data_IF_331096233086
#
_entry.id   IF_331096233086
#
_cell.length_a   1.000
_cell.length_b   1.000
_cell.length_c   1.000
_cell.angle_alpha   90.00
_cell.angle_beta   90.00
_cell.angle_gamma   90.00
#
_symmetry.space_group_name_H-M   'P 1'
#
loop_
_entity.id
_entity.type
_entity.pdbx_description
1 polymer ?
#
# COMPACT_ATOMS: atom_id res chain seq x y z
N UNK A 1 97.28 -87.41 40.48
CA UNK A 1 97.25 -85.98 39.81
C UNK A 1 96.42 -86.04 38.58
N UNK A 2 95.63 -84.72 38.04
CA UNK A 2 95.36 -84.87 36.29
C UNK A 2 93.71 -86.00 36.79
N UNK A 3 92.84 -84.50 35.98
CA UNK A 3 92.72 -83.44 35.15
C UNK A 3 91.44 -82.92 34.93
N UNK A 4 90.75 -81.51 35.09
CA UNK A 4 89.48 -81.17 35.15
C UNK A 4 88.85 -81.36 33.75
N UNK A 5 88.13 -82.04 33.48
CA UNK A 5 87.36 -81.94 32.10
C UNK A 5 85.83 -81.23 32.02
N UNK A 6 85.97 -80.07 31.46
CA UNK A 6 84.97 -79.12 31.34
C UNK A 6 84.04 -79.98 30.05
N UNK A 7 82.55 -79.26 30.26
CA UNK A 7 81.82 -79.87 29.54
C UNK A 7 81.60 -78.27 28.49
N UNK A 8 81.36 -79.34 27.04
CA UNK A 8 81.69 -78.32 25.54
C UNK A 8 80.42 -77.65 25.75
N UNK A 9 80.54 -76.11 24.65
CA UNK A 9 79.30 -75.66 24.32
C UNK A 9 78.31 -76.24 23.16
N UNK A 10 76.77 -76.26 23.66
CA UNK A 10 76.12 -77.17 22.23
C UNK A 10 75.66 -75.81 21.22
N UNK A 11 75.57 -76.22 20.15
CA UNK A 11 74.68 -75.74 19.60
C UNK A 11 73.89 -74.35 19.21
N UNK A 12 73.94 -73.60 19.38
CA UNK A 12 72.84 -72.47 18.91
C UNK A 12 72.39 -72.42 17.43
N UNK A 13 71.03 -72.56 16.93
CA UNK A 13 71.33 -72.83 15.41
C UNK A 13 71.44 -71.15 14.55
N UNK A 14 72.24 -71.35 14.08
CA UNK A 14 72.57 -69.94 13.18
C UNK A 14 71.55 -69.55 12.13
N UNK A 15 70.25 -68.85 12.42
CA UNK A 15 69.53 -68.70 11.68
C UNK A 15 69.98 -67.60 10.23
N UNK A 16 69.07 -67.94 8.85
CA UNK A 16 69.69 -67.89 7.79
C UNK A 16 69.38 -65.89 8.07
N UNK A 17 70.34 -65.11 7.13
CA UNK A 17 70.25 -63.88 6.87
C UNK A 17 68.94 -63.46 6.17
N UNK A 18 68.48 -63.83 5.64
CA UNK A 18 67.10 -64.22 4.54
C UNK A 18 66.07 -64.43 5.78
N UNK A 19 66.15 -65.08 6.85
CA UNK A 19 65.14 -65.13 7.46
C UNK A 19 64.88 -63.97 8.82
N UNK A 20 65.67 -63.46 9.11
CA UNK A 20 65.88 -62.20 9.92
C UNK A 20 65.20 -61.13 9.38
N UNK A 21 65.87 -61.02 7.85
CA UNK A 21 65.05 -60.25 6.74
C UNK A 21 63.60 -60.31 6.72
N UNK A 22 63.02 -61.01 6.37
CA UNK A 22 61.85 -61.42 6.42
C UNK A 22 60.72 -61.02 7.89
N UNK A 23 61.46 -61.40 8.60
CA UNK A 23 60.75 -61.40 9.74
C UNK A 23 61.04 -59.93 10.23
N UNK A 24 61.63 -59.16 10.13
CA UNK A 24 61.94 -57.62 10.01
C UNK A 24 60.75 -56.78 8.90
N UNK A 25 60.60 -57.34 7.52
CA UNK A 25 60.01 -56.94 7.16
C UNK A 25 58.39 -57.16 6.85
N UNK A 26 58.12 -58.52 8.01
CA UNK A 26 56.82 -58.81 8.30
C UNK A 26 56.56 -58.15 10.02
N UNK A 27 57.35 -57.75 10.66
CA UNK A 27 57.18 -56.69 11.53
C UNK A 27 56.75 -55.17 11.29
N UNK A 28 57.58 -54.61 10.10
CA UNK A 28 57.03 -53.70 9.46
C UNK A 28 55.77 -53.29 9.01
N UNK A 29 55.43 -54.51 8.88
CA UNK A 29 54.13 -54.32 7.41
C UNK A 29 53.10 -54.60 9.25
N UNK A 30 53.33 -55.19 9.91
CA UNK A 30 52.60 -55.89 11.18
C UNK A 30 52.69 -54.10 11.89
N UNK A 31 53.49 -53.07 12.38
CA UNK A 31 53.34 -52.18 12.62
C UNK A 31 53.02 -50.87 11.47
N UNK A 32 52.76 -51.17 10.57
CA UNK A 32 51.99 -50.61 9.21
C UNK A 32 50.92 -50.43 8.84
N UNK A 33 49.87 -51.93 9.71
CA UNK A 33 48.64 -52.75 9.87
C UNK A 33 47.65 -51.10 10.00
N UNK A 34 46.86 -50.59 9.52
CA UNK A 34 45.95 -49.10 10.51
C UNK A 34 45.07 -50.28 11.18
N UNK A 35 44.91 -49.87 12.06
CA UNK A 35 43.99 -50.45 13.16
C UNK A 35 42.30 -49.80 12.66
N UNK A 36 41.45 -50.78 13.00
CA UNK A 36 40.18 -51.21 12.92
C UNK A 36 39.86 -49.62 13.56
N UNK A 37 40.01 -49.61 14.53
CA UNK A 37 40.22 -48.45 15.33
C UNK A 37 40.31 -47.02 14.99
N UNK A 38 41.39 -47.17 14.17
CA UNK A 38 42.09 -45.76 13.07
C UNK A 38 40.95 -44.93 12.05
N UNK A 39 40.20 -46.52 11.42
CA UNK A 39 39.22 -46.21 10.35
C UNK A 39 37.77 -45.31 11.54
N UNK A 40 37.31 -46.39 12.45
CA UNK A 40 36.33 -45.55 12.94
C UNK A 40 36.23 -44.07 13.52
N UNK A 41 37.92 -43.67 14.42
CA UNK A 41 38.19 -42.69 14.64
C UNK A 41 37.80 -41.89 13.74
N UNK A 42 38.74 -42.05 12.40
CA UNK A 42 38.84 -40.67 11.49
C UNK A 42 37.47 -40.89 10.63
N UNK A 43 37.07 -41.61 10.53
CA UNK A 43 35.19 -41.18 9.97
C UNK A 43 34.25 -40.55 10.61
N UNK A 44 34.67 -41.03 12.16
CA UNK A 44 33.89 -39.87 13.32
C UNK A 44 34.46 -38.20 13.23
N UNK A 45 35.94 -38.11 13.08
CA UNK A 45 36.41 -37.16 13.17
C UNK A 45 35.74 -36.25 11.39
N UNK A 46 36.01 -37.12 10.47
CA UNK A 46 35.73 -36.53 9.28
C UNK A 46 34.25 -35.99 9.47
N UNK A 47 32.89 -36.99 10.09
CA UNK A 47 31.58 -36.74 10.01
C UNK A 47 31.30 -35.56 10.57
N UNK A 48 32.19 -34.75 11.87
CA UNK A 48 32.08 -33.96 12.78
C UNK A 48 32.17 -32.60 12.37
N UNK A 49 33.45 -32.50 11.24
CA UNK A 49 33.79 -31.88 10.48
C UNK A 49 33.32 -31.16 9.54
N UNK A 50 32.57 -32.39 8.50
CA UNK A 50 31.66 -32.13 7.81
C UNK A 50 30.84 -31.56 8.29
N UNK A 51 29.99 -31.78 9.66
CA UNK A 51 28.74 -30.94 10.46
C UNK A 51 28.83 -30.04 10.91
N UNK A 52 30.28 -29.41 11.13
CA UNK A 52 30.46 -28.11 11.41
C UNK A 52 30.96 -27.65 10.44
N UNK A 53 31.29 -28.09 9.43
CA UNK A 53 31.64 -26.83 8.36
C UNK A 53 30.29 -27.12 7.84
N UNK A 54 29.01 -27.42 7.45
CA UNK A 54 27.89 -27.15 6.95
C UNK A 54 27.13 -26.52 8.01
N UNK A 55 27.41 -26.49 9.24
CA UNK A 55 26.00 -25.73 10.28
C UNK A 55 27.11 -24.18 10.81
N UNK A 56 28.53 -23.96 10.15
CA UNK A 56 28.90 -22.44 9.84
C UNK A 56 28.77 -22.46 8.63
N UNK A 57 28.76 -22.77 7.76
CA UNK A 57 27.82 -22.48 6.22
C UNK A 57 26.49 -21.72 6.69
N UNK A 58 25.76 -22.59 6.99
CA UNK A 58 24.24 -22.00 7.15
C UNK A 58 24.41 -20.88 8.04
N UNK A 59 25.00 -20.69 9.37
CA UNK A 59 25.36 -20.10 10.11
C UNK A 59 25.82 -18.47 8.91
N UNK A 60 26.74 -18.56 8.30
CA UNK A 60 27.24 -17.52 7.43
C UNK A 60 26.19 -17.27 6.41
N UNK A 61 25.52 -17.87 6.16
CA UNK A 61 23.88 -18.01 5.15
C UNK A 61 22.97 -16.89 5.87
N UNK A 62 22.71 -17.23 7.54
CA UNK A 62 21.72 -16.41 7.98
C UNK A 62 22.46 -15.49 8.54
N UNK A 63 24.06 -15.19 8.63
CA UNK A 63 24.47 -13.87 8.87
C UNK A 63 24.18 -12.83 7.84
N UNK A 64 24.57 -13.70 6.90
CA UNK A 64 24.63 -12.87 5.40
C UNK A 64 23.20 -12.51 4.72
N UNK A 65 22.50 -13.12 4.73
CA UNK A 65 20.69 -13.01 4.57
C UNK A 65 20.19 -12.47 5.66
N UNK A 66 20.52 -10.99 5.46
CA UNK A 66 19.79 -10.08 5.61
C UNK A 66 18.60 -9.71 5.21
N UNK A 67 17.63 -9.32 6.46
CA UNK A 67 15.98 -9.33 5.59
C UNK A 67 16.33 -8.59 4.56
N UNK A 68 15.50 -9.13 3.12
CA UNK A 68 15.25 -8.07 2.23
C UNK A 68 14.97 -6.68 2.27
N UNK A 69 16.07 -5.93 2.36
CA UNK A 69 16.37 -4.49 2.16
C UNK A 69 14.38 -4.11 1.39
N UNK A 70 13.67 -3.46 1.76
CA UNK A 70 12.43 -3.22 0.80
C UNK A 70 13.09 -2.24 -0.01
N UNK A 71 13.05 -2.57 -0.95
CA UNK A 71 13.56 -1.58 -2.80
C UNK A 71 13.00 0.13 -2.18
N UNK A 72 13.80 0.86 -1.87
CA UNK A 72 13.28 2.41 -1.69
C UNK A 72 12.40 2.60 -3.05
N UNK A 73 11.55 2.75 -2.93
CA UNK A 73 10.27 3.17 -3.64
C UNK A 73 10.75 4.75 -3.73
N UNK A 74 11.89 4.99 -5.14
CA UNK A 74 12.12 6.36 -5.59
C UNK A 74 11.02 7.42 -5.57
N UNK A 75 10.83 8.48 -4.72
CA UNK A 75 9.72 9.34 -4.42
C UNK A 75 9.27 9.74 -5.96
N UNK A 76 8.37 9.62 -6.70
CA UNK A 76 8.36 9.85 -8.40
C UNK A 76 7.77 11.57 -7.33
N UNK A 77 8.35 12.07 -8.17
CA UNK A 77 8.32 13.79 -7.32
C UNK A 77 7.74 14.37 -8.74
N UNK A 78 6.51 14.87 -8.92
CA UNK A 78 5.81 15.22 -10.37
C UNK A 78 5.37 16.68 -9.31
N UNK A 79 5.71 17.61 -10.07
CA UNK A 79 5.44 19.36 -9.36
C UNK A 79 4.59 19.20 -10.64
N UNK A 80 3.26 19.51 -10.46
CA UNK A 80 2.24 19.84 -10.94
C UNK A 80 1.90 21.43 -11.49
N UNK A 81 1.95 21.52 -12.65
CA UNK A 81 1.34 23.40 -12.89
C UNK A 81 0.42 23.48 -12.05
N UNK A 82 0.69 24.60 -11.05
CA UNK A 82 -0.47 25.65 -11.04
C UNK A 82 -1.70 25.62 -12.16
N UNK A 83 -2.89 25.34 -11.71
CA UNK A 83 -4.07 25.76 -12.22
C UNK A 83 -4.09 26.42 -13.86
N UNK A 84 -3.84 25.51 -14.93
CA UNK A 84 -4.17 25.99 -15.95
C UNK A 84 -5.06 24.95 -16.94
N UNK A 85 -5.87 25.24 -18.12
CA UNK A 85 -6.95 24.51 -18.82
C UNK A 85 -7.56 23.39 -18.09
N UNK A 86 -9.26 23.54 -17.65
CA UNK A 86 -9.40 22.15 -17.53
C UNK A 86 -9.58 21.63 -18.83
N UNK A 87 -9.32 19.88 -17.76
CA UNK A 87 -9.29 19.09 -18.70
C UNK A 87 -10.81 18.83 -19.62
N UNK A 88 -11.04 18.46 -20.47
CA UNK A 88 -12.02 18.85 -21.48
C UNK A 88 -12.93 17.19 -21.29
N UNK A 89 -14.33 17.64 -20.53
CA UNK A 89 -15.33 16.57 -20.81
C UNK A 89 -15.66 15.87 -19.52
N UNK A 90 -15.03 16.89 -17.87
CA UNK A 90 -16.21 16.63 -17.07
C UNK A 90 -16.72 17.57 -16.48
N UNK A 91 -17.88 17.65 -16.07
CA UNK A 91 -18.73 18.68 -16.06
C UNK A 91 -18.74 18.79 -14.61
N UNK A 92 -18.19 20.06 -13.82
CA UNK A 92 -18.38 19.93 -11.90
C UNK A 92 -20.24 20.87 -12.25
N UNK A 93 -20.81 19.68 -11.94
CA UNK A 93 -22.40 20.48 -11.69
C UNK A 93 -21.85 21.35 -9.92
N UNK A 94 -21.24 21.95 -9.78
CA UNK A 94 -21.25 22.89 -8.89
C UNK A 94 -21.84 24.18 -9.29
N UNK A 95 -22.92 24.25 -9.88
CA UNK A 95 -23.68 25.44 -9.84
C UNK A 95 -23.40 26.06 -8.60
N UNK A 96 -22.85 27.45 -8.74
CA UNK A 96 -22.81 28.12 -7.35
C UNK A 96 -24.31 28.59 -7.07
N UNK A 97 -25.05 28.52 -5.67
CA UNK A 97 -26.56 28.97 -5.79
C UNK A 97 -26.51 29.88 -6.35
N UNK A 98 -27.11 30.18 -7.48
CA UNK A 98 -27.50 31.28 -8.63
C UNK A 98 -27.92 33.28 -7.17
N UNK A 99 -27.15 34.18 -7.80
CA UNK A 99 -27.50 35.29 -6.95
C UNK A 99 -28.54 35.74 -6.44
N UNK A 100 -29.95 35.07 -6.90
CA UNK A 100 -31.78 34.98 -7.45
C UNK A 100 -31.70 34.27 -5.95
N UNK A 101 -31.17 33.15 -5.37
CA UNK A 101 -31.74 32.11 -4.14
C UNK A 101 -31.23 32.53 -3.07
N UNK A 102 -30.47 33.79 -2.90
CA UNK A 102 -29.33 34.18 -1.68
C UNK A 102 -30.49 35.72 -0.97
N UNK A 103 -31.61 35.63 -1.90
CA UNK A 103 -32.27 36.63 -1.55
C UNK A 103 -33.57 36.58 -0.95
N UNK A 104 -33.70 35.27 -1.11
CA UNK A 104 -34.83 34.59 -0.09
C UNK A 104 -34.77 34.27 1.51
N UNK A 105 -33.50 34.16 1.69
CA UNK A 105 -32.74 34.09 3.18
C UNK A 105 -33.05 35.59 3.94
N UNK A 106 -33.50 36.88 3.67
CA UNK A 106 -34.35 37.67 4.16
C UNK A 106 -35.73 37.13 4.59
N UNK A 107 -35.14 37.29 6.19
CA UNK A 107 -37.27 36.31 7.20
C UNK A 107 -37.96 37.26 6.52
N UNK A 108 -38.99 36.33 6.45
CA UNK A 108 -40.53 36.64 5.91
C UNK A 108 -41.30 37.30 7.61
N UNK A 109 -41.23 38.56 7.39
CA UNK A 109 -42.64 39.08 8.58
C UNK A 109 -43.38 37.78 8.65
N UNK A 110 -44.14 37.33 9.26
CA UNK A 110 -45.47 36.52 9.89
C UNK A 110 -46.44 36.96 9.24
N UNK A 111 -46.11 38.53 8.52
CA UNK A 111 -47.84 38.69 8.21
C UNK A 111 -48.18 38.11 6.49
N UNK A 112 -47.33 38.00 6.25
CA UNK A 112 -47.45 37.06 4.66
C UNK A 112 -47.77 36.21 4.53
N UNK A 113 -47.50 35.27 5.40
CA UNK A 113 -47.90 33.93 5.58
C UNK A 113 -49.31 33.10 5.28
N UNK A 114 -50.07 34.22 5.91
CA UNK A 114 -51.47 33.65 5.96
C UNK A 114 -52.23 34.04 4.63
N UNK A 115 -51.88 35.08 3.73
CA UNK A 115 -52.42 35.19 2.66
C UNK A 115 -51.60 34.37 1.45
N UNK A 116 -50.52 33.74 1.69
CA UNK A 116 -50.21 32.87 0.66
C UNK A 116 -50.88 31.06 0.60
N UNK A 117 -51.78 30.92 1.93
CA UNK A 117 -51.88 29.97 2.08
C UNK A 117 -53.82 29.86 1.23
N UNK A 118 -54.19 30.93 1.17
CA UNK A 118 -55.65 30.77 0.28
C UNK A 118 -55.50 31.07 -1.34
N UNK A 119 -54.62 31.58 -2.03
CA UNK A 119 -54.54 31.18 -3.24
C UNK A 119 -53.96 29.75 -3.69
N UNK A 120 -53.32 29.17 -2.97
CA UNK A 120 -52.71 27.51 -3.42
C UNK A 120 -53.89 26.73 -3.91
N UNK A 121 -55.24 26.99 -3.31
CA UNK A 121 -56.31 26.03 -3.08
C UNK A 121 -57.00 26.15 -4.94
N UNK A 122 -57.05 27.49 -5.48
CA UNK A 122 -57.55 27.42 -6.73
C UNK A 122 -56.68 27.11 -8.07
N UNK A 123 -55.33 26.70 -8.12
CA UNK A 123 -54.74 26.56 -9.27
C UNK A 123 -54.46 25.01 -9.71
N UNK A 124 -55.14 24.40 -8.76
CA UNK A 124 -55.21 22.82 -9.06
C UNK A 124 -55.87 22.02 -10.17
N UNK A 125 -56.55 22.91 -11.44
CA UNK A 125 -57.37 22.63 -12.40
C UNK A 125 -56.72 22.95 -13.62
N UNK A 126 -55.43 23.70 -13.85
CA UNK A 126 -55.11 23.96 -15.29
C UNK A 126 -53.66 24.02 -15.90
N UNK A 127 -53.22 23.01 -15.08
CA UNK A 127 -52.05 22.88 -16.04
C UNK A 127 -51.89 21.76 -16.44
N UNK A 128 -52.90 20.98 -16.38
CA UNK A 128 -52.60 19.22 -17.03
C UNK A 128 -52.86 19.08 -18.15
N UNK A 129 -52.69 19.87 -19.38
CA UNK A 129 -53.08 20.02 -20.46
C UNK A 129 -51.93 20.74 -21.63
N UNK A 130 -50.88 20.54 -20.93
CA UNK A 130 -49.67 21.48 -22.03
C UNK A 130 -48.10 20.76 -21.59
N UNK A 131 -47.61 19.70 -21.58
CA UNK A 131 -46.78 18.86 -22.39
C UNK A 131 -46.79 17.77 -23.43
N UNK A 132 -47.08 18.73 -24.42
CA UNK A 132 -46.90 17.44 -25.65
C UNK A 132 -46.05 18.61 -26.87
N UNK A 133 -44.90 19.28 -26.67
CA UNK A 133 -43.72 19.57 -27.74
C UNK A 133 -42.56 19.10 -27.39
N UNK A 134 -42.27 18.29 -28.89
CA UNK A 134 -41.05 17.84 -29.00
C UNK A 134 -40.05 18.80 -28.98
N UNK A 135 -39.16 18.16 -27.99
CA UNK A 135 -37.56 18.75 -27.96
C UNK A 135 -36.93 17.42 -28.78
N UNK A 136 -36.14 18.19 -29.76
CA UNK A 136 -35.07 17.74 -30.66
C UNK A 136 -34.02 17.48 -29.90
N UNK A 137 -33.85 16.42 -30.31
CA UNK A 137 -32.32 15.98 -29.20
C UNK A 137 -30.95 16.09 -30.59
N UNK A 138 -30.54 17.63 -29.99
CA UNK A 138 -29.35 18.00 -30.46
C UNK A 138 -28.19 17.24 -29.32
N UNK A 139 -27.73 16.69 -29.20
CA UNK A 139 -26.60 15.87 -28.50
C UNK A 139 -25.23 16.07 -29.67
N UNK A 140 -24.61 17.09 -29.25
CA UNK A 140 -23.43 17.66 -29.44
C UNK A 140 -22.98 18.52 -28.13
N UNK A 141 -22.93 18.37 -27.03
CA UNK A 141 -22.18 19.09 -26.50
C UNK A 141 -20.86 19.07 -25.98
N UNK A 142 -19.59 19.61 -26.25
CA UNK A 142 -18.25 20.04 -26.38
C UNK A 142 -17.99 20.94 -25.38
N UNK A 143 -18.74 20.76 -23.92
CA UNK A 143 -18.74 21.69 -23.20
C UNK A 143 -17.64 21.31 -22.35
N UNK A 144 -16.74 22.13 -21.75
CA UNK A 144 -16.02 22.29 -21.15
C UNK A 144 -16.52 23.12 -19.54
N UNK A 145 -17.36 22.11 -18.98
CA UNK A 145 -18.24 22.70 -18.11
C UNK A 145 -17.61 23.10 -16.53
N UNK A 146 -16.51 24.55 -16.62
CA UNK A 146 -16.57 25.90 -16.07
C UNK A 146 -16.32 26.51 -16.54
N UNK A 147 -16.94 27.49 -16.01
CA UNK A 147 -17.28 29.08 -16.70
C UNK A 147 -16.30 30.16 -16.18
N UNK A 148 -15.42 29.74 -15.79
CA UNK A 148 -14.22 30.13 -14.93
C UNK A 148 -13.37 30.43 -15.81
N UNK A 149 -12.49 31.97 -15.81
CA UNK A 149 -11.16 31.97 -16.72
C UNK A 149 -10.24 31.15 -15.80
N UNK A 150 -9.11 30.74 -16.95
CA UNK A 150 -8.36 29.59 -16.93
C UNK A 150 -7.27 30.40 -15.99
N UNK A 151 -7.03 29.83 -14.87
CA UNK A 151 -5.94 30.62 -14.08
C UNK A 151 -4.58 30.81 -14.91
N UNK A 152 -3.60 31.93 -13.88
CA UNK A 152 -2.13 31.88 -14.92
C UNK A 152 -1.52 30.93 -15.01
N UNK A 153 -1.01 30.47 -16.06
CA UNK A 153 0.05 29.05 -16.08
C UNK A 153 0.76 29.31 -15.21
N UNK A 154 0.49 28.23 -13.79
CA UNK A 154 1.27 27.77 -13.39
C UNK A 154 2.91 27.05 -14.04
N UNK A 155 4.19 27.17 -12.95
CA UNK A 155 5.46 27.15 -13.82
C UNK A 155 6.00 25.54 -13.26
N UNK A 156 4.72 24.72 -13.73
CA UNK A 156 4.81 23.39 -13.42
C UNK A 156 4.67 22.34 -14.89
N UNK A 157 4.49 21.13 -14.77
CA UNK A 157 3.68 20.65 -16.42
C UNK A 157 2.60 20.21 -16.12
N UNK A 158 1.47 20.34 -17.35
CA UNK A 158 0.75 19.93 -17.25
C UNK A 158 -0.11 18.63 -17.30
N UNK A 159 0.02 18.69 -15.91
CA UNK A 159 -0.37 17.18 -14.96
C UNK A 159 -1.74 17.26 -14.24
N UNK A 160 -3.00 16.07 -14.18
CA UNK A 160 -3.56 15.84 -13.60
C UNK A 160 -3.16 15.57 -11.86
N UNK A 161 -3.04 16.93 -10.70
CA UNK A 161 -2.37 16.64 -9.41
C UNK A 161 -2.97 15.62 -8.96
N UNK A 162 -2.54 14.10 -8.24
CA UNK A 162 -2.74 13.28 -7.63
C UNK A 162 -4.21 13.26 -6.64
N UNK A 163 -4.97 14.42 -5.99
CA UNK A 163 -5.62 14.61 -5.84
C UNK A 163 -6.82 14.78 -6.69
N UNK A 164 -6.76 14.99 -7.86
CA UNK A 164 -7.92 14.81 -8.80
C UNK A 164 -7.65 13.89 -9.34
N UNK A 165 -6.36 13.02 -10.01
CA UNK A 165 -6.41 12.12 -10.56
C UNK A 165 -6.57 10.54 -10.27
N UNK A 166 -6.76 10.48 -8.91
CA UNK A 166 -6.67 9.48 -8.16
C UNK A 166 -8.06 9.24 -7.92
N UNK A 167 -8.65 8.28 -7.97
CA UNK A 167 -10.09 7.35 -7.21
C UNK A 167 -9.31 6.56 -6.40
N UNK A 168 -10.08 6.24 -5.29
CA UNK A 168 -9.73 5.05 -4.43
C UNK A 168 -10.96 4.28 -4.53
N UNK A 169 -11.55 2.86 -4.53
CA UNK A 169 -12.09 2.06 -5.33
C UNK A 169 -11.79 1.02 -3.56
N UNK A 170 -12.74 0.78 -2.16
CA UNK A 170 -13.03 -0.53 -1.63
C UNK A 170 -13.96 -1.06 -2.01
N UNK A 171 -13.11 -2.28 -1.85
CA UNK A 171 -14.46 -3.32 -1.77
C UNK A 171 -14.59 -4.05 -0.42
N UNK A 172 -15.48 -3.63 0.11
CA UNK A 172 -15.96 -4.83 1.74
C UNK A 172 -17.24 -5.19 1.98
N UNK A 173 -17.79 -6.20 1.99
CA UNK A 173 -18.81 -6.35 2.55
C UNK A 173 -19.35 -6.06 3.98
N UNK A 174 -18.62 -5.90 4.77
CA UNK A 174 -19.15 -5.33 6.49
C UNK A 174 -18.35 -4.19 7.03
N UNK A 175 -18.97 -3.65 7.95
CA UNK A 175 -18.12 -2.70 8.62
C UNK A 175 -16.83 -2.94 9.25
N UNK A 176 -16.64 -4.42 9.52
CA UNK A 176 -15.43 -4.62 10.12
C UNK A 176 -14.51 -5.05 9.25
N UNK A 177 -14.52 -5.62 7.76
CA UNK A 177 -13.81 -5.59 6.80
C UNK A 177 -13.16 -4.61 5.91
N UNK A 178 -14.18 -3.66 6.12
CA UNK A 178 -13.92 -2.34 6.25
C UNK A 178 -12.65 -1.26 6.79
N UNK A 179 -13.19 -1.25 8.15
CA UNK A 179 -11.90 -1.12 8.95
C UNK A 179 -10.84 -1.56 9.16
N UNK A 180 -10.57 -3.12 9.04
CA UNK A 180 -9.73 -3.64 9.12
C UNK A 180 -8.76 -3.18 7.34
N UNK A 181 -9.48 -2.74 6.63
CA UNK A 181 -9.03 -2.73 5.15
C UNK A 181 -8.35 -1.05 5.50
N UNK A 182 -8.67 -0.25 5.91
CA UNK A 182 -8.55 0.96 6.27
C UNK A 182 -7.23 1.20 7.28
N UNK A 183 -7.23 0.52 8.62
CA UNK A 183 -6.22 -0.02 9.38
C UNK A 183 -5.14 -0.91 8.39
N UNK A 184 -5.68 -1.15 7.72
CA UNK A 184 -3.94 -1.87 7.21
C UNK A 184 -3.45 -1.13 6.14
N UNK A 185 -4.13 -0.09 5.54
CA UNK A 185 -3.50 0.63 4.38
C UNK A 185 -2.94 2.27 5.61
N UNK A 186 -3.42 2.23 7.02
CA UNK A 186 -3.00 3.26 7.72
C UNK A 186 -3.60 4.50 6.99
N UNK A 187 -4.74 4.51 6.62
CA UNK A 187 -6.01 5.40 6.23
C UNK A 187 -6.52 5.83 7.66
N UNK A 188 -6.37 7.19 7.79
CA UNK A 188 -7.32 8.15 8.80
C UNK A 188 -8.29 8.46 8.70
N UNK A 189 -9.53 7.98 8.89
CA UNK A 189 -10.85 9.00 8.67
C UNK A 189 -10.83 10.38 9.55
N UNK A 190 -11.12 11.47 8.84
CA UNK A 190 -11.27 12.92 8.99
C UNK A 190 -12.78 13.28 8.80
N UNK A 191 -12.83 14.21 10.32
CA UNK A 191 -14.36 14.71 9.85
C UNK A 191 -14.21 16.27 10.45
N UNK A 192 -14.16 17.24 9.24
CA UNK A 192 -14.27 18.75 9.50
C UNK A 192 -15.17 19.40 9.13
N UNK A 193 -15.51 20.66 9.47
CA UNK A 193 -16.48 21.77 9.40
C UNK A 193 -17.69 21.26 10.19
N UNK A 194 -18.75 22.08 9.97
CA UNK A 194 -20.19 21.64 10.96
C UNK A 194 -19.65 22.89 12.14
N UNK A 195 -19.29 23.94 12.01
CA UNK A 195 -18.89 24.99 13.49
C UNK A 195 -17.96 24.47 13.91
N UNK A 196 -17.41 23.36 14.55
CA UNK A 196 -16.26 22.92 14.64
C UNK A 196 -14.54 23.91 13.91
N UNK A 197 -13.78 24.19 14.68
CA UNK A 197 -12.64 24.49 14.58
C UNK A 197 -12.01 23.13 14.78
N UNK A 198 -11.01 22.79 13.63
CA UNK A 198 -10.11 21.75 13.33
C UNK A 198 -10.57 21.18 12.93
N UNK A 199 -9.54 20.36 12.53
CA UNK A 199 -10.11 18.69 11.92
C UNK A 199 -10.13 17.48 12.90
N UNK A 200 -10.90 16.91 13.43
CA UNK A 200 -10.99 15.36 14.51
C UNK A 200 -10.54 14.39 13.37
N UNK A 201 -9.90 13.31 13.44
CA UNK A 201 -9.41 12.42 12.69
C UNK A 201 -9.51 11.32 13.72
N UNK A 202 -9.52 10.14 13.58
CA UNK A 202 -9.55 9.04 13.82
C UNK A 202 -8.67 7.75 13.17
N UNK A 203 -7.65 6.76 13.69
CA UNK A 203 -6.95 6.00 13.71
C UNK A 203 -7.57 4.50 14.16
N UNK A 204 -7.00 3.36 13.61
CA UNK A 204 -6.78 2.06 14.31
C UNK A 204 -8.30 2.20 14.34
N UNK A 205 -9.48 1.85 13.37
CA UNK A 205 -10.83 1.97 13.71
C UNK A 205 -11.28 0.37 13.81
N UNK A 206 -10.57 -0.48 12.90
CA UNK A 206 -10.76 -1.94 13.31
C UNK A 206 -10.42 -2.78 14.47
N UNK A 207 -10.15 -2.33 15.40
CA UNK A 207 -9.49 -2.51 17.12
C UNK A 207 -10.18 -1.91 17.75
N UNK A 208 -8.99 -0.83 18.04
CA UNK A 208 -9.55 0.18 19.14
C UNK A 208 -9.02 1.79 18.87
N UNK A 209 -10.14 2.49 17.95
CA UNK A 209 -10.27 3.50 17.58
C UNK A 209 -9.61 4.90 18.16
N UNK A 210 -8.79 5.33 17.97
CA UNK A 210 -8.00 6.21 18.63
C UNK A 210 -8.30 7.76 17.89
N UNK A 211 -8.90 8.47 18.14
CA UNK A 211 -9.29 10.07 18.46
C UNK A 211 -7.99 11.02 18.39
N UNK A 212 -7.46 11.40 17.53
CA UNK A 212 -6.80 12.78 17.13
C UNK A 212 -7.69 13.81 16.32
N UNK A 213 -7.20 15.03 17.41
CA UNK A 213 -7.39 16.59 17.36
C UNK A 213 -6.42 17.16 16.19
N UNK A 214 -6.49 18.38 15.26
CA UNK A 214 -5.56 19.02 14.81
C UNK A 214 -6.47 20.37 14.90
N UNK A 215 -5.88 21.25 15.68
CA UNK A 215 -6.73 22.18 15.78
C UNK A 215 -5.92 23.63 14.34
N UNK A 216 -5.16 23.19 13.77
CA UNK A 216 -4.53 24.11 12.65
C UNK A 216 -4.78 22.71 11.29
N UNK A 217 -6.29 23.23 10.83
CA UNK A 217 -6.51 22.95 9.47
C UNK A 217 -5.45 22.96 8.28
N UNK A 218 -4.58 24.46 8.53
CA UNK A 218 -3.55 24.54 7.65
C UNK A 218 -2.32 23.82 7.07
N UNK A 219 -1.62 23.07 8.48
CA UNK A 219 -1.10 22.17 8.23
C UNK A 219 -0.81 20.82 8.00
N UNK A 220 -2.43 20.68 7.86
CA UNK A 220 -2.20 19.28 6.81
C UNK A 220 -2.36 19.03 5.52
N UNK A 221 -0.92 18.71 5.22
CA UNK A 221 -0.64 18.84 4.08
C UNK A 221 -0.75 17.03 3.40
N UNK A 222 -1.50 16.65 4.11
CA UNK A 222 -1.72 14.98 3.68
C UNK A 222 -2.34 14.68 2.50
N UNK A 223 -2.60 14.08 1.47
CA UNK A 223 -3.54 13.82 0.58
C UNK A 223 -5.12 13.25 1.23
N UNK A 224 -6.25 13.74 0.85
CA UNK A 224 -7.61 13.19 1.25
C UNK A 224 -8.47 13.01 0.55
N UNK A 225 -9.43 12.51 0.26
CA UNK A 225 -10.44 11.93 -0.43
C UNK A 225 -11.99 11.52 -0.03
N UNK A 226 -12.45 12.51 -0.46
CA UNK A 226 -13.90 12.54 -0.23
C UNK A 226 -14.66 11.34 -0.92
N UNK A 227 -16.24 10.94 -0.86
CA UNK A 227 -17.00 10.08 -1.63
C UNK A 227 -17.26 11.05 -2.56
N UNK A 228 -17.21 11.18 -4.00
CA UNK A 228 -17.63 11.63 -5.10
C UNK A 228 -19.56 11.65 -4.79
N UNK A 229 -19.86 10.47 -5.22
CA UNK A 229 -21.13 9.64 -4.81
C UNK A 229 -21.32 8.89 -3.67
N UNK A 230 -22.96 9.26 -3.02
CA UNK A 230 -23.49 8.33 -1.79
C UNK A 230 -23.14 6.94 -2.06
N UNK A 231 -22.69 6.55 -1.59
CA UNK A 231 -21.99 4.86 -1.52
C UNK A 231 -22.43 4.33 0.05
N UNK A 232 -22.55 2.93 0.23
CA UNK A 232 -22.60 2.36 1.46
C UNK A 232 -21.45 2.53 2.50
N UNK A 233 -20.41 2.72 1.76
CA UNK A 233 -19.42 2.99 2.66
C UNK A 233 -19.28 4.45 3.40
N UNK A 234 -19.90 5.25 2.57
CA UNK A 234 -19.88 6.28 3.74
C UNK A 234 -20.40 6.37 4.71
N UNK A 235 -21.53 5.09 4.65
CA UNK A 235 -22.40 5.38 5.87
C UNK A 235 -21.76 4.65 7.25
N UNK A 236 -20.85 3.32 6.65
CA UNK A 236 -19.19 2.49 7.62
C UNK A 236 -18.38 3.56 8.24
N UNK A 237 -18.06 4.91 7.18
CA UNK A 237 -17.02 5.88 7.66
C UNK A 237 -17.87 6.80 8.98
N UNK A 238 -19.13 7.02 8.63
CA UNK A 238 -20.16 7.66 9.95
C UNK A 238 -20.01 7.32 11.16
N UNK A 239 -20.28 5.61 10.95
CA UNK A 239 -20.36 4.57 12.09
C UNK A 239 -18.91 4.70 12.65
N UNK A 240 -17.57 4.08 12.10
CA UNK A 240 -16.73 4.28 12.26
C UNK A 240 -15.93 5.32 13.36
N UNK A 241 -16.40 6.55 12.81
CA UNK A 241 -15.96 7.59 13.24
C UNK A 241 -17.16 8.23 14.55
N UNK A 242 -18.17 7.60 14.41
CA UNK A 242 -19.21 7.40 15.79
C UNK A 242 -18.75 6.85 16.93
N UNK A 243 -17.88 5.66 16.25
CA UNK A 243 -17.33 4.82 17.48
C UNK A 243 -16.04 4.95 17.84
N UNK A 244 -15.07 6.09 17.39
CA UNK A 244 -14.11 6.57 17.61
C UNK A 244 -14.42 7.81 18.49
N UNK A 245 -15.93 8.58 19.04
CA UNK A 245 -16.12 9.86 19.82
C UNK A 245 -16.33 10.93 18.94
N UNK A 246 -16.03 10.70 17.58
CA UNK A 246 -16.40 12.09 17.17
C UNK A 246 -17.58 12.43 15.89
N UNK A 247 -17.82 13.79 16.64
CA UNK A 247 -19.21 14.57 16.22
C UNK A 247 -19.09 14.71 14.81
N UNK A 248 -19.99 14.26 13.99
CA UNK A 248 -20.67 14.30 12.75
C UNK A 248 -21.68 14.77 11.59
N UNK A 249 -22.11 14.95 13.00
CA UNK A 249 -23.46 15.86 12.03
C UNK A 249 -23.37 17.33 11.72
N UNK A 250 -23.71 17.92 10.62
CA UNK A 250 -22.91 18.66 9.81
C UNK A 250 -21.54 18.62 9.30
N UNK A 251 -20.90 17.75 9.56
CA UNK A 251 -19.46 17.87 9.47
C UNK A 251 -19.07 16.92 7.27
N UNK A 252 -17.93 17.42 7.03
CA UNK A 252 -17.65 16.65 6.08
C UNK A 252 -16.32 15.93 6.52
N UNK A 253 -17.26 14.62 6.00
CA UNK A 253 -15.91 13.29 6.29
C UNK A 253 -15.13 13.16 4.74
N UNK A 254 -13.41 12.50 4.95
CA UNK A 254 -12.49 12.79 4.45
C UNK A 254 -11.68 11.44 5.07
N UNK A 255 -11.14 11.13 4.12
CA UNK A 255 -9.63 9.94 4.47
C UNK A 255 -8.93 10.44 3.77
N UNK A 256 -7.86 10.46 4.73
CA UNK A 256 -6.53 11.14 5.29
C UNK A 256 -5.40 10.15 4.75
N UNK A 257 -4.63 10.03 3.55
CA UNK A 257 -3.78 9.08 3.17
C UNK A 257 -2.43 9.44 4.09
N UNK A 258 -1.30 8.24 4.29
CA UNK A 258 -0.51 8.72 5.32
C UNK A 258 0.54 9.15 4.86
N UNK A 259 1.39 10.32 5.11
CA UNK A 259 2.34 10.73 4.28
C UNK A 259 3.63 10.82 5.10
N UNK A 260 3.86 9.99 6.21
CA UNK A 260 4.64 9.73 7.44
C UNK A 260 5.36 8.72 7.88
N UNK A 261 4.93 7.73 7.23
CA UNK A 261 5.30 5.79 7.31
C UNK A 261 6.57 5.93 6.94
N UNK A 262 7.86 5.41 7.87
CA UNK A 262 8.81 5.42 6.72
C UNK A 262 8.70 4.39 5.59
N UNK A 263 10.16 4.53 5.00
CA UNK A 263 10.20 3.38 3.51
C UNK A 263 9.87 2.12 4.54
N UNK A 264 9.50 1.04 3.86
CA UNK A 264 8.43 1.23 2.59
C UNK A 264 6.78 1.46 2.58
N UNK A 265 6.21 1.69 3.36
CA UNK A 265 4.93 1.77 3.88
C UNK A 265 4.49 3.18 3.57
N UNK A 266 4.54 4.33 2.46
CA UNK A 266 4.07 5.18 2.00
C UNK A 266 3.10 4.77 1.54
N UNK A 267 1.84 4.67 1.49
CA UNK A 267 0.39 4.36 0.75
C UNK A 267 0.52 5.09 -0.46
N UNK A 268 0.57 6.50 -0.41
CA UNK A 268 1.01 7.52 -1.85
C UNK A 268 2.22 7.21 -2.83
N UNK A 269 3.01 6.58 -2.19
CA UNK A 269 4.49 6.09 -3.15
C UNK A 269 4.27 4.43 -4.13
N UNK A 270 3.20 3.90 -3.50
CA UNK A 270 2.43 2.62 -3.45
C UNK A 270 2.09 2.88 -4.61
N UNK A 271 0.44 3.88 -4.59
CA UNK A 271 -0.01 3.93 -5.62
C UNK A 271 0.12 4.61 -7.10
N UNK A 272 1.77 5.40 -6.51
CA UNK A 272 2.12 5.94 -7.72
C UNK A 272 3.07 5.51 -8.67
N UNK A 273 3.60 4.30 -7.65
CA UNK A 273 4.38 3.00 -8.33
C UNK A 273 3.31 2.02 -9.41
N UNK A 274 2.26 1.68 -9.08
CA UNK A 274 1.46 0.84 -9.48
C UNK A 274 0.88 1.53 -10.49
N UNK A 275 0.42 2.88 -10.27
CA UNK A 275 -0.04 3.79 -11.29
C UNK A 275 1.16 3.79 -12.87
N UNK A 276 2.26 3.75 -12.46
CA UNK A 276 3.69 3.91 -13.31
C UNK A 276 3.87 2.32 -13.81
N UNK A 277 3.97 1.50 -13.23
CA UNK A 277 3.90 0.20 -14.03
C UNK A 277 2.48 -0.37 -15.02
N UNK A 278 1.38 0.36 -14.63
CA UNK A 278 0.18 0.47 -15.23
C UNK A 278 0.05 0.78 -16.53
N UNK A 279 0.83 2.36 -16.95
CA UNK A 279 0.68 2.69 -17.91
C UNK A 279 1.77 2.61 -18.75
N UNK A 280 2.96 1.88 -18.08
CA UNK A 280 4.37 1.66 -18.99
C UNK A 280 4.08 0.34 -19.34
N UNK A 281 3.02 -0.37 -19.00
CA UNK A 281 2.39 -1.73 -19.51
C UNK A 281 1.12 -1.26 -21.06
N UNK A 282 0.73 -0.25 -20.87
CA UNK A 282 -0.61 0.00 -21.66
C UNK A 282 0.45 0.74 -23.07
N UNK A 283 1.71 1.36 -22.86
CA UNK A 283 2.34 1.70 -24.11
C UNK A 283 2.67 3.31 -23.77
N UNK A 284 2.08 4.03 -23.09
CA UNK A 284 2.60 5.12 -22.31
C UNK A 284 3.62 5.81 -21.88
N UNK A 285 4.22 6.76 -22.01
CA UNK A 285 5.69 7.17 -22.03
C UNK A 285 5.71 8.60 -20.86
N UNK A 286 4.47 9.02 -20.37
CA UNK A 286 4.43 10.25 -19.41
C UNK A 286 2.83 10.56 -18.64
N UNK A 287 3.08 10.54 -17.28
CA UNK A 287 1.78 10.67 -16.46
C UNK A 287 1.26 12.12 -16.95
N UNK A 288 1.41 13.19 -17.55
CA UNK A 288 0.78 14.18 -18.47
C UNK A 288 -0.57 13.58 -19.60
N UNK A 289 0.02 11.92 -19.99
CA UNK A 289 -1.07 11.76 -20.56
C UNK A 289 -2.43 11.39 -20.28
N UNK A 290 -2.30 10.91 -18.24
CA UNK A 290 -3.41 10.18 -18.00
C UNK A 290 -4.47 11.15 -17.39
N UNK A 291 -5.24 11.30 -17.60
CA UNK A 291 -6.45 12.05 -17.21
C UNK A 291 -6.80 11.15 -15.67
N UNK A 292 -7.40 9.95 -15.53
CA UNK A 292 -7.43 9.45 -14.44
C UNK A 292 -7.53 8.10 -14.05
N UNK A 293 -7.20 7.67 -12.89
CA UNK A 293 -6.56 6.60 -12.20
C UNK A 293 -7.64 5.71 -11.47
N UNK A 294 -8.45 4.78 -11.59
CA UNK A 294 -8.96 4.50 -10.56
C UNK A 294 -8.43 2.65 -9.85
N UNK A 295 -7.78 2.94 -8.43
CA UNK A 295 -7.23 1.97 -7.73
C UNK A 295 -8.45 1.18 -7.11
N UNK A 296 -8.43 -0.02 -7.13
CA UNK A 296 -9.36 -0.76 -6.21
C UNK A 296 -8.73 -2.05 -5.51
N UNK A 297 -8.56 -1.82 -4.10
CA UNK A 297 -8.87 -2.54 -3.14
C UNK A 297 -8.86 -3.96 -3.01
N UNK A 298 -8.00 -4.77 -3.49
CA UNK A 298 -8.29 -6.61 -3.38
C UNK A 298 -7.85 -6.99 -1.95
N UNK A 299 -8.76 -7.72 -1.99
CA UNK A 299 -8.10 -9.11 -1.07
C UNK A 299 -6.53 -10.06 -1.69
N UNK A 300 -5.23 -9.98 -0.75
CA UNK A 300 -4.26 -10.38 -1.74
C UNK A 300 -3.50 -11.34 -0.28
N UNK A 301 -3.31 -12.51 -0.69
CA UNK A 301 -2.71 -13.19 0.58
C UNK A 301 -3.24 -13.39 2.20
N UNK A 302 -2.91 -12.74 2.96
CA UNK A 302 -3.10 -12.30 4.36
C UNK A 302 -3.28 -10.69 5.00
N UNK A 303 -3.55 -10.07 3.31
CA UNK A 303 -3.37 -8.29 3.41
C UNK A 303 -4.61 -8.10 2.24
N UNK A 304 -4.21 -6.62 1.97
CA UNK A 304 -4.67 -6.37 1.00
C UNK A 304 -4.19 -5.57 -0.28
N UNK A 305 -4.05 -5.52 -1.18
CA UNK A 305 -3.15 -4.78 -2.11
C UNK A 305 -3.97 -4.06 -3.29
N UNK A 306 -3.46 -3.08 -3.61
CA UNK A 306 -4.51 -2.10 -4.78
C UNK A 306 -4.12 -2.17 -6.04
N UNK A 307 -4.74 -2.73 -6.87
CA UNK A 307 -5.13 -2.47 -8.21
C UNK A 307 -5.00 -1.64 -9.22
N UNK A 308 -4.71 -1.59 -10.20
CA UNK A 308 -5.64 -0.71 -11.14
C UNK A 308 -6.51 -1.14 -12.23
N UNK A 309 -7.71 -0.91 -11.62
CA UNK A 309 -8.43 -1.28 -12.53
C UNK A 309 -9.22 -0.47 -14.07
N UNK A 310 -9.18 0.58 -13.78
CA UNK A 310 -9.01 1.53 -15.08
C UNK A 310 -8.30 2.82 -14.78
N UNK A 311 -7.60 3.00 -16.31
CA UNK A 311 -6.67 4.43 -16.64
C UNK A 311 -7.35 4.94 -17.71
N UNK A 312 -8.06 6.12 -17.66
CA UNK A 312 -8.54 7.17 -18.89
C UNK A 312 -7.20 8.04 -18.77
N UNK A 313 -7.12 8.13 -20.57
CA UNK A 313 -6.12 9.07 -21.07
C UNK A 313 -6.35 10.20 -21.21
N UNK A 314 -6.15 11.20 -21.54
CA UNK A 314 -6.57 12.48 -22.31
C UNK A 314 -6.19 12.56 -23.52
N UNK A 315 -7.39 12.99 -24.38
CA UNK A 315 -7.26 12.78 -25.87
C UNK A 315 -6.29 13.82 -26.43
N UNK A 316 -4.98 13.41 -26.91
CA UNK A 316 -4.19 14.64 -27.26
C UNK A 316 -4.82 15.78 -28.39
N UNK A 317 -4.10 16.29 -27.28
CA UNK A 317 -4.65 18.01 -28.33
C UNK A 317 -3.89 17.65 -29.73
#
# INVERSE_FOLDING_TARGET
>A
MASVISPSPSDSPELDPKDELDEIRAFERAKLRISKFDIVTSLFMALILFLGAFVLMLFIVWLLSGKPRPLPIAPLIENPAGRADNAEGFERDFEPPGAEEVEELQEPTLADTIEAVTDAVSTVAASLTTADTAATASTSGTGKGDSRPPGPEGEGEDIVPRFERWQLNFQANNLRSYAQQLDYYHIELGAFGGGSQGIDTASNLGSAPKKKNNPNPKEEKRLYFSWKSATPLQAYDRQLLQQAGIQIAGRNIVRFIPNDVEPPRNLEHVLADIEKKYWESKGYNSVTQIAKTVFESKAAGSGYAFEVIEQRYRKNK
#
